data_IF_517111118212
#
_entry.id   IF_517111118212
#
_cell.length_a   1.000
_cell.length_b   1.000
_cell.length_c   1.000
_cell.angle_alpha   90.00
_cell.angle_beta   90.00
_cell.angle_gamma   90.00
#
_symmetry.space_group_name_H-M   'P 1'
#
loop_
_entity.id
_entity.type
_entity.pdbx_description
1 polymer ?
#
# COMPACT_ATOMS: atom_id res chain seq x y z
N UNK A 1 -32.33 12.52 -15.06
CA UNK A 1 -30.76 12.08 -15.58
C UNK A 1 -30.06 13.00 -14.16
N UNK A 2 -30.25 12.66 -12.73
CA UNK A 2 -29.53 13.61 -12.07
C UNK A 2 -29.04 12.10 -10.73
N UNK A 3 -28.06 11.27 -11.13
CA UNK A 3 -27.53 10.07 -10.29
C UNK A 3 -26.73 9.61 -10.22
N UNK A 4 -25.74 10.45 -11.50
CA UNK A 4 -25.10 9.06 -11.79
C UNK A 4 -23.55 10.40 -11.27
N UNK A 5 -23.57 11.58 -10.84
CA UNK A 5 -22.64 12.24 -10.30
C UNK A 5 -22.27 11.98 -8.65
N UNK A 6 -22.48 11.36 -7.79
CA UNK A 6 -22.39 10.80 -6.97
C UNK A 6 -21.54 9.50 -6.01
N UNK A 7 -21.52 8.85 -7.35
CA UNK A 7 -20.81 7.32 -7.25
C UNK A 7 -18.93 7.67 -7.78
N UNK A 8 -18.78 8.62 -8.52
CA UNK A 8 -17.56 9.09 -8.81
C UNK A 8 -16.61 9.54 -7.85
N UNK A 9 -17.34 10.66 -7.02
CA UNK A 9 -16.51 11.55 -6.06
C UNK A 9 -16.33 10.49 -4.47
N UNK A 10 -16.28 9.45 -4.60
CA UNK A 10 -16.45 8.32 -3.15
C UNK A 10 -14.71 7.65 -3.29
N UNK A 11 -14.51 7.48 -5.40
CA UNK A 11 -13.77 6.85 -5.92
C UNK A 11 -12.15 8.12 -5.74
N UNK A 12 -12.55 9.12 -5.72
CA UNK A 12 -11.43 10.21 -5.51
C UNK A 12 -11.24 10.53 -3.91
N UNK A 13 -11.66 10.64 -2.94
CA UNK A 13 -11.53 10.26 -1.40
C UNK A 13 -10.56 9.02 -0.86
N UNK A 14 -10.99 8.14 -1.30
CA UNK A 14 -10.27 6.88 -1.28
C UNK A 14 -8.72 6.29 -1.58
N UNK A 15 -8.19 7.32 -2.59
CA UNK A 15 -6.98 7.30 -3.02
C UNK A 15 -5.97 8.33 -1.85
N UNK A 16 -6.74 8.76 -1.35
CA UNK A 16 -5.77 10.00 -0.45
C UNK A 16 -5.32 9.22 0.76
N UNK A 17 -6.22 8.30 1.43
CA UNK A 17 -5.60 7.44 2.34
C UNK A 17 -4.68 6.48 2.13
N UNK A 18 -3.67 6.51 0.85
CA UNK A 18 -2.61 5.73 1.26
C UNK A 18 -1.37 6.59 1.53
N UNK A 19 -1.75 8.14 1.81
CA UNK A 19 -0.96 8.66 2.44
C UNK A 19 -0.44 8.58 4.00
N UNK A 20 -1.94 8.05 4.39
CA UNK A 20 -2.10 8.44 5.86
C UNK A 20 -0.92 6.97 6.45
N UNK A 21 -1.22 5.86 5.58
CA UNK A 21 -0.71 4.76 6.06
C UNK A 21 1.15 4.87 6.14
N UNK A 22 1.84 5.57 5.02
CA UNK A 22 2.88 5.82 5.27
C UNK A 22 3.06 6.82 6.60
N UNK A 23 2.39 8.01 6.29
CA UNK A 23 2.41 9.06 7.77
C UNK A 23 2.36 8.78 8.80
N UNK A 24 2.01 7.60 9.41
CA UNK A 24 2.20 6.91 10.57
C UNK A 24 3.33 6.49 10.50
N UNK A 25 4.49 6.21 10.20
CA UNK A 25 5.51 6.07 10.31
C UNK A 25 7.09 6.86 9.81
N UNK A 26 6.64 8.53 9.69
CA UNK A 26 7.11 9.82 9.55
C UNK A 26 7.06 10.60 10.51
N UNK A 27 5.84 10.93 11.52
CA UNK A 27 5.63 11.80 12.99
C UNK A 27 5.57 10.80 14.17
N UNK A 28 6.39 9.95 14.21
CA UNK A 28 5.93 8.64 15.46
C UNK A 28 7.26 8.63 15.56
N UNK A 29 8.53 9.14 15.37
CA UNK A 29 10.04 8.51 15.68
C UNK A 29 9.94 8.78 17.42
N UNK A 30 8.86 9.63 17.94
CA UNK A 30 9.21 9.68 19.68
C UNK A 30 8.62 8.59 20.21
N UNK A 31 7.85 7.74 20.00
CA UNK A 31 7.41 6.31 20.54
C UNK A 31 7.82 5.31 20.07
N UNK A 32 8.72 4.68 19.76
CA UNK A 32 9.51 3.57 19.13
C UNK A 32 10.55 3.65 20.15
N UNK A 33 11.49 4.88 20.57
CA UNK A 33 11.99 5.31 21.68
C UNK A 33 11.72 4.44 23.08
N UNK A 34 10.55 4.85 23.42
CA UNK A 34 10.24 3.93 24.66
C UNK A 34 9.51 2.82 24.45
N UNK A 35 9.27 1.85 23.36
CA UNK A 35 9.48 0.47 23.17
C UNK A 35 11.15 -0.08 23.60
N UNK A 36 12.11 0.82 23.50
CA UNK A 36 13.59 0.17 23.60
C UNK A 36 13.82 0.03 24.78
N UNK A 37 13.47 -0.76 25.44
CA UNK A 37 14.07 -1.19 26.98
C UNK A 37 15.59 -1.97 26.34
N UNK A 38 16.54 -2.20 27.14
CA UNK A 38 17.88 -1.96 26.35
C UNK A 38 17.98 -3.53 26.76
N UNK A 39 17.91 -4.54 25.54
CA UNK A 39 18.76 -5.75 25.38
C UNK A 39 19.93 -5.31 24.55
N UNK A 40 21.06 -6.65 24.25
CA UNK A 40 21.82 -6.02 23.06
C UNK A 40 21.73 -5.65 22.06
N UNK A 41 20.40 -6.29 21.32
CA UNK A 41 19.72 -6.15 20.03
C UNK A 41 18.81 -5.38 19.75
N UNK A 42 18.31 -4.53 20.37
CA UNK A 42 17.28 -3.07 20.35
C UNK A 42 17.91 -2.03 19.15
N UNK A 43 19.40 -2.34 19.64
CA UNK A 43 19.85 -1.13 18.13
C UNK A 43 20.05 -1.30 16.94
N UNK A 44 20.46 -2.58 17.11
CA UNK A 44 20.49 -3.64 15.92
C UNK A 44 19.28 -3.89 15.08
N UNK A 45 17.92 -4.11 15.37
CA UNK A 45 16.84 -4.07 15.42
C UNK A 45 16.21 -2.84 14.80
N UNK A 46 16.49 -1.71 16.02
CA UNK A 46 15.96 -0.24 15.36
C UNK A 46 16.57 0.45 13.84
N UNK A 47 18.05 0.08 13.78
CA UNK A 47 18.57 0.08 12.35
C UNK A 47 17.66 -0.62 11.34
N UNK A 48 17.82 -2.02 11.56
CA UNK A 48 16.87 -2.54 10.88
C UNK A 48 15.13 -1.91 10.73
N UNK A 49 14.88 -1.80 11.30
CA UNK A 49 13.27 -0.91 10.97
C UNK A 49 13.50 0.54 10.46
N UNK A 50 14.71 1.46 10.58
CA UNK A 50 14.77 2.64 10.01
C UNK A 50 15.38 2.28 8.04
N UNK A 51 15.87 1.37 7.70
CA UNK A 51 16.28 0.52 6.13
C UNK A 51 14.95 0.34 5.69
N UNK A 52 13.46 -0.28 6.62
CA UNK A 52 12.47 -1.00 6.11
C UNK A 52 11.59 0.26 5.87
N UNK A 53 12.03 1.20 7.07
CA UNK A 53 11.38 2.68 6.56
C UNK A 53 11.52 3.52 5.45
N UNK A 54 12.76 3.31 5.32
CA UNK A 54 13.65 4.08 4.08
C UNK A 54 12.85 3.46 2.45
N UNK A 55 12.54 2.47 2.75
CA UNK A 55 11.98 1.26 1.44
C UNK A 55 10.38 2.00 1.10
N UNK A 56 9.93 1.90 2.43
CA UNK A 56 8.34 2.20 2.60
C UNK A 56 8.22 3.83 2.15
N UNK A 57 9.39 4.87 2.32
CA UNK A 57 9.35 6.06 1.93
C UNK A 57 9.76 6.27 0.34
N UNK A 58 10.61 5.19 -0.43
CA UNK A 58 10.31 5.21 -1.88
C UNK A 58 9.50 4.45 -2.50
N UNK A 59 9.07 3.70 -1.61
CA UNK A 59 7.29 3.37 -2.35
C UNK A 59 5.96 4.29 -2.38
N UNK A 60 5.93 5.09 -1.37
CA UNK A 60 5.34 6.15 -1.22
C UNK A 60 5.68 7.72 -2.67
N UNK A 61 6.98 7.68 -2.26
CA UNK A 61 7.16 8.53 -3.52
C UNK A 61 7.10 8.27 -4.72
N UNK A 62 6.88 6.61 -5.75
CA UNK A 62 6.95 6.33 -6.66
C UNK A 62 5.27 6.54 -6.62
N UNK A 63 4.59 6.08 -5.36
CA UNK A 63 3.22 6.48 -5.89
C UNK A 63 2.58 7.08 -5.85
N UNK A 64 3.12 8.68 -5.46
CA UNK A 64 2.84 9.79 -5.64
C UNK A 64 3.04 10.53 -7.08
N UNK A 65 4.46 10.32 -7.59
CA UNK A 65 4.72 10.62 -8.78
C UNK A 65 3.94 9.97 -10.56
N UNK A 66 3.12 9.22 -9.40
CA UNK A 66 2.36 8.39 -10.44
C UNK A 66 0.88 8.32 -10.45
N UNK A 67 0.34 9.51 -9.30
CA UNK A 67 -0.84 9.74 -8.99
C UNK A 67 -1.15 10.01 -10.37
N UNK A 68 -0.70 11.15 -11.58
CA UNK A 68 -1.61 11.67 -12.50
C UNK A 68 -1.66 10.29 -13.70
N UNK A 69 -0.95 9.47 -13.34
CA UNK A 69 -1.34 7.89 -14.45
C UNK A 69 -2.67 7.45 -14.37
N UNK A 70 -3.00 7.36 -12.95
CA UNK A 70 -4.37 6.72 -12.51
C UNK A 70 -5.28 7.57 -13.08
N UNK A 71 -5.08 8.81 -12.91
CA UNK A 71 -6.07 9.97 -13.71
C UNK A 71 -6.00 9.28 -14.98
N UNK A 72 -5.34 9.61 -15.73
CA UNK A 72 -4.79 9.22 -17.59
C UNK A 72 -5.61 8.29 -17.58
N UNK A 73 -5.05 7.17 -16.62
CA UNK A 73 -6.04 5.66 -17.07
C UNK A 73 -7.54 5.64 -17.42
N UNK A 74 -8.03 6.33 -16.35
CA UNK A 74 -9.58 7.06 -16.13
C UNK A 74 -10.03 7.53 -17.27
N UNK A 75 -9.55 8.63 -17.63
CA UNK A 75 -9.65 9.40 -18.65
C UNK A 75 -9.57 8.75 -20.25
N UNK A 76 -8.85 7.55 -20.24
CA UNK A 76 -8.32 6.84 -21.23
C UNK A 76 -9.90 6.60 -21.60
N UNK A 77 -9.62 5.49 -20.39
CA UNK A 77 -11.11 4.58 -20.53
C UNK A 77 -12.74 5.32 -20.64
N UNK A 78 -12.62 5.98 -20.05
CA UNK A 78 -14.17 6.92 -20.30
C UNK A 78 -14.06 7.49 -21.91
N UNK A 79 -12.89 7.68 -22.71
CA UNK A 79 -12.72 8.20 -24.07
C UNK A 79 -13.04 7.09 -24.97
N UNK A 80 -12.69 5.76 -24.58
CA UNK A 80 -12.78 4.13 -24.73
C UNK A 80 -11.55 4.67 -25.76
N UNK A 81 -10.46 5.19 -25.34
CA UNK A 81 -8.93 5.39 -26.38
C UNK A 81 -7.82 3.49 -26.15
N UNK A 82 -7.69 2.74 -26.66
CA UNK A 82 -7.61 1.53 -26.33
C UNK A 82 -6.44 1.52 -26.27
N UNK A 83 -5.39 2.55 -27.66
CA UNK A 83 -3.77 2.55 -27.11
C UNK A 83 -3.31 3.18 -25.60
N UNK A 84 -4.05 4.45 -25.42
CA UNK A 84 -3.88 5.02 -24.03
C UNK A 84 -3.98 4.23 -22.90
N UNK A 85 -5.10 3.02 -22.80
CA UNK A 85 -5.51 2.45 -21.87
C UNK A 85 -4.61 1.30 -21.37
N UNK A 86 -4.32 0.67 -23.01
CA UNK A 86 -2.77 -0.42 -22.52
C UNK A 86 -1.77 0.15 -22.03
N UNK A 87 -1.19 1.27 -22.77
CA UNK A 87 -0.31 2.48 -22.75
C UNK A 87 0.25 2.26 -20.99
N UNK A 88 -1.36 3.21 -20.57
CA UNK A 88 -0.55 3.52 -19.39
C UNK A 88 -0.76 2.30 -18.13
N UNK A 89 -1.92 1.20 -18.33
CA UNK A 89 -2.05 0.30 -17.45
C UNK A 89 -0.66 -0.37 -17.39
N UNK A 90 0.14 -1.06 -18.32
CA UNK A 90 1.58 -1.01 -18.72
C UNK A 90 2.49 -0.45 -17.68
N UNK A 91 2.80 0.61 -18.08
CA UNK A 91 3.21 1.64 -17.10
C UNK A 91 3.03 1.79 -15.28
N UNK A 92 1.84 1.37 -15.30
CA UNK A 92 1.61 0.57 -14.39
C UNK A 92 1.85 -0.25 -13.51
N UNK A 93 1.93 -1.30 -14.29
CA UNK A 93 2.36 -2.96 -13.93
C UNK A 93 3.84 -2.44 -13.08
N UNK A 94 4.35 -1.88 -14.11
CA UNK A 94 6.21 -1.94 -13.86
C UNK A 94 6.13 -1.10 -12.41
N UNK A 95 5.42 0.19 -12.77
CA UNK A 95 5.48 0.80 -11.14
C UNK A 95 5.11 -0.26 -9.87
N UNK A 96 4.02 -0.46 -10.06
CA UNK A 96 3.46 -1.81 -8.90
C UNK A 96 5.16 -2.92 -8.98
N UNK A 97 5.50 -3.66 -9.78
CA UNK A 97 6.61 -4.48 -9.73
C UNK A 97 7.44 -3.62 -8.83
N UNK A 98 8.01 -3.21 -9.16
CA UNK A 98 9.31 -1.69 -8.28
C UNK A 98 8.59 -1.47 -6.89
N UNK A 99 7.43 -1.08 -6.79
CA UNK A 99 6.65 -1.22 -5.20
C UNK A 99 6.81 -2.12 -4.46
N UNK A 100 6.24 -3.25 -4.97
CA UNK A 100 6.76 -4.84 -4.66
C UNK A 100 8.00 -4.87 -3.97
N UNK A 101 8.84 -5.36 -4.78
CA UNK A 101 10.40 -5.26 -4.72
C UNK A 101 10.84 -5.06 -3.68
N UNK A 102 10.53 -3.23 -3.06
CA UNK A 102 10.66 -2.55 -2.29
C UNK A 102 9.76 -2.74 -0.99
N UNK A 103 8.51 -3.23 -1.13
CA UNK A 103 7.98 -3.59 0.01
C UNK A 103 8.39 -5.31 0.77
N UNK A 104 8.83 -6.28 -0.28
CA UNK A 104 9.59 -7.40 0.19
C UNK A 104 10.09 -7.38 0.86
N UNK A 105 11.52 -6.36 0.45
CA UNK A 105 12.97 -5.77 1.34
C UNK A 105 12.55 -5.09 2.59
N UNK A 106 11.37 -4.70 2.95
CA UNK A 106 11.05 -4.02 3.80
C UNK A 106 10.17 -4.74 4.91
N UNK A 107 9.72 -6.03 4.38
CA UNK A 107 9.06 -6.98 4.81
C UNK A 107 10.47 -8.37 5.50
N UNK A 108 11.30 -8.40 4.32
CA UNK A 108 12.37 -8.86 4.98
C UNK A 108 13.28 -8.50 6.34
N UNK A 109 13.75 -7.26 6.20
CA UNK A 109 14.38 -6.57 7.33
C UNK A 109 13.77 -6.15 8.74
N UNK A 110 12.32 -6.53 8.40
CA UNK A 110 11.36 -6.46 9.93
C UNK A 110 11.62 -8.15 10.19
N UNK A 111 11.30 -8.46 9.45
CA UNK A 111 11.67 -10.26 10.01
C UNK A 111 12.99 -10.63 10.50
N UNK A 112 13.40 -9.73 10.07
CA UNK A 112 15.20 -10.33 10.66
C UNK A 112 15.32 -9.49 11.87
N UNK A 113 14.69 -8.18 11.85
CA UNK A 113 14.49 -7.78 13.43
C UNK A 113 13.50 -8.31 14.24
N UNK A 114 12.61 -9.35 13.76
CA UNK A 114 11.97 -9.74 14.97
C UNK A 114 12.53 -11.23 15.57
N UNK A 115 13.96 -11.40 15.19
CA UNK A 115 14.47 -12.61 15.20
C UNK A 115 15.54 -12.30 16.45
N UNK A 116 15.38 -10.91 16.22
CA UNK A 116 16.95 -10.37 17.29
C UNK A 116 16.48 -10.75 18.58
N UNK A 117 17.16 -10.47 20.05
CA UNK A 117 16.80 -10.57 21.44
C UNK A 117 16.08 -9.42 21.51
N UNK A 118 14.96 -8.82 21.64
CA UNK A 118 14.13 -7.72 21.53
C UNK A 118 13.13 -8.00 22.87
N UNK A 119 12.62 -7.09 23.50
CA UNK A 119 11.43 -7.17 24.46
C UNK A 119 10.29 -7.52 23.20
N UNK A 120 9.46 -8.33 24.61
CA UNK A 120 8.04 -8.76 23.52
C UNK A 120 7.06 -7.14 23.35
N UNK A 121 7.11 -6.10 23.77
CA UNK A 121 6.39 -5.18 22.84
C UNK A 121 6.69 -4.97 21.87
N UNK A 122 7.86 -4.92 21.79
CA UNK A 122 8.39 -3.95 20.48
C UNK A 122 8.78 -5.00 19.26
N UNK A 123 8.58 -6.88 19.47
CA UNK A 123 8.48 -7.79 19.19
C UNK A 123 7.34 -7.73 18.17
N UNK A 124 6.22 -7.78 19.05
CA UNK A 124 4.62 -7.70 19.07
C UNK A 124 4.09 -6.33 18.14
N UNK A 125 4.63 -5.44 18.33
CA UNK A 125 4.80 -3.81 17.50
C UNK A 125 5.32 -4.65 15.96
N UNK A 126 6.27 -5.19 16.05
CA UNK A 126 7.28 -5.45 14.44
C UNK A 126 6.24 -6.34 13.75
N UNK A 127 5.40 -7.47 14.80
CA UNK A 127 4.89 -8.37 14.05
C UNK A 127 3.15 -7.72 13.37
N UNK A 128 2.91 -7.13 14.34
CA UNK A 128 2.07 -6.12 13.60
C UNK A 128 2.13 -4.65 12.21
N UNK A 129 3.14 -4.61 11.98
CA UNK A 129 3.76 -3.96 10.99
C UNK A 129 4.14 -4.43 9.96
N UNK A 130 4.60 -6.02 9.98
CA UNK A 130 4.77 -6.59 8.81
C UNK A 130 3.42 -7.27 8.54
N UNK A 131 2.35 -7.66 9.45
CA UNK A 131 0.97 -8.32 9.04
C UNK A 131 0.32 -6.75 7.92
N UNK A 132 0.74 -5.59 8.28
CA UNK A 132 0.01 -4.53 7.42
C UNK A 132 0.56 -4.46 6.44
N UNK A 133 2.11 -4.89 6.34
CA UNK A 133 2.89 -4.79 4.93
C UNK A 133 2.25 -5.66 3.82
N UNK A 134 2.04 -6.82 4.54
CA UNK A 134 1.81 -8.08 3.79
C UNK A 134 0.77 -7.79 2.91
N UNK A 135 -0.38 -7.12 3.61
CA UNK A 135 -1.70 -6.92 3.22
C UNK A 135 -1.38 -5.87 2.35
N UNK A 136 -0.82 -5.13 2.54
CA UNK A 136 -0.51 -4.26 1.31
C UNK A 136 -0.01 -4.78 0.36
N UNK A 137 1.17 -5.95 0.19
CA UNK A 137 1.29 -6.07 -0.99
C UNK A 137 0.49 -7.02 -1.55
N UNK A 138 -0.33 -7.81 -0.43
CA UNK A 138 -1.29 -8.47 -1.23
C UNK A 138 -2.58 -7.29 -1.81
N UNK A 139 -3.15 -6.28 -1.66
CA UNK A 139 -3.45 -5.19 -2.22
C UNK A 139 -2.58 -4.94 -3.59
N UNK A 140 -1.62 -4.32 -3.52
CA UNK A 140 -0.65 -4.35 -4.49
C UNK A 140 -1.06 -5.14 -5.80
N UNK A 141 -0.74 -6.79 -5.27
CA UNK A 141 -0.93 -7.43 -6.62
C UNK A 141 -2.66 -7.57 -7.00
N UNK A 142 -3.63 -7.18 -6.38
CA UNK A 142 -4.78 -7.08 -7.14
C UNK A 142 -4.87 -5.62 -8.26
N UNK A 143 -4.47 -5.18 -7.38
CA UNK A 143 -4.27 -3.85 -8.47
C UNK A 143 -3.61 -3.84 -9.48
N UNK A 144 -2.18 -4.55 -9.57
CA UNK A 144 -0.82 -5.45 -10.55
C UNK A 144 -2.15 -6.04 -11.23
N UNK A 145 -3.18 -7.15 -10.99
CA UNK A 145 -3.73 -7.68 -11.59
C UNK A 145 -4.75 -7.13 -12.28
N UNK A 146 -5.64 -6.16 -11.60
CA UNK A 146 -6.23 -5.24 -12.71
C UNK A 146 -5.84 -4.60 -13.65
N UNK A 147 -4.97 -3.82 -13.65
CA UNK A 147 -3.92 -3.37 -14.54
C UNK A 147 -3.45 -4.02 -15.63
N UNK A 148 -3.31 -5.38 -15.40
CA UNK A 148 -3.08 -6.53 -16.71
C UNK A 148 -4.14 -6.70 -17.30
N UNK A 149 -5.09 -6.73 -16.82
CA UNK A 149 -6.96 -6.93 -17.11
C UNK A 149 -6.82 -5.82 -18.30
N UNK A 150 -6.49 -4.70 -17.91
CA UNK A 150 -6.94 -3.67 -18.81
C UNK A 150 -6.01 -3.71 -20.13
N UNK A 151 -4.39 -3.73 -19.66
CA UNK A 151 -3.19 -3.96 -20.83
C UNK A 151 -3.84 -5.37 -21.47
N UNK A 152 -4.13 -6.18 -21.65
CA UNK A 152 -4.40 -7.47 -21.90
C UNK A 152 -5.86 -8.17 -22.86
N UNK A 153 -6.68 -7.46 -22.36
CA UNK A 153 -8.10 -7.51 -22.52
C UNK A 153 -8.94 -6.24 -23.39
N UNK A 154 -8.35 -4.74 -23.47
CA UNK A 154 -9.49 -3.88 -23.87
C UNK A 154 -9.23 -3.94 -25.33
N UNK A 155 -10.49 -4.12 -25.68
CA UNK A 155 -10.51 -3.96 -26.70
C UNK A 155 -11.79 -3.21 -27.83
N UNK A 156 -11.20 -2.08 -28.32
CA UNK A 156 -11.96 -0.99 -28.91
C UNK A 156 -13.66 -1.24 -29.84
N UNK A 157 -12.86 -2.15 -30.20
CA UNK A 157 -13.86 -2.86 -31.33
C UNK A 157 -15.26 -3.63 -30.74
N UNK A 158 -15.00 -4.63 -29.46
CA UNK A 158 -16.12 -4.92 -29.05
C UNK A 158 -16.21 -4.22 -27.98
N UNK A 159 -17.67 -3.61 -27.75
CA UNK A 159 -18.35 -3.21 -26.88
C UNK A 159 -18.53 -4.10 -25.66
N UNK A 160 -18.82 -5.61 -25.83
CA UNK A 160 -19.54 -6.52 -24.63
C UNK A 160 -17.86 -6.74 -24.10
N UNK A 161 -16.90 -7.32 -25.02
CA UNK A 161 -15.90 -7.44 -24.10
C UNK A 161 -15.18 -6.64 -23.34
N UNK A 162 -14.85 -4.96 -23.98
CA UNK A 162 -14.48 -3.96 -23.30
C UNK A 162 -15.64 -3.56 -21.90
N UNK A 163 -16.98 -3.68 -21.70
CA UNK A 163 -17.31 -3.58 -20.56
C UNK A 163 -17.68 -4.73 -19.67
N UNK A 164 -16.74 -5.95 -20.16
CA UNK A 164 -16.78 -6.78 -19.10
C UNK A 164 -15.29 -7.15 -18.43
N UNK A 165 -14.25 -6.51 -19.61
CA UNK A 165 -12.91 -5.90 -18.95
C UNK A 165 -12.73 -4.76 -17.94
N UNK A 166 -14.05 -3.82 -17.93
CA UNK A 166 -14.23 -2.69 -17.37
C UNK A 166 -14.85 -3.15 -15.72
N UNK A 167 -15.52 -4.23 -15.93
CA UNK A 167 -16.46 -4.79 -14.47
C UNK A 167 -15.04 -5.48 -14.47
N UNK A 168 -14.17 -6.12 -14.29
CA UNK A 168 -13.30 -7.09 -14.18
C UNK A 168 -12.22 -5.94 -12.98
N UNK A 169 -11.90 -5.50 -14.45
CA UNK A 169 -10.98 -3.95 -13.69
C UNK A 169 -11.65 -3.50 -12.34
N UNK A 170 -12.79 -3.28 -12.09
CA UNK A 170 -13.31 -2.37 -11.02
C UNK A 170 -13.40 -3.66 -9.83
N UNK A 171 -13.96 -4.87 -9.89
CA UNK A 171 -14.20 -5.83 -9.52
C UNK A 171 -12.39 -5.99 -8.22
N UNK A 172 -11.36 -6.03 -8.99
CA UNK A 172 -10.61 -6.21 -8.26
C UNK A 172 -10.05 -4.53 -7.51
N UNK A 173 -10.23 -3.48 -7.94
CA UNK A 173 -10.31 -2.07 -7.29
C UNK A 173 -10.48 -2.30 -6.37
N UNK A 174 -11.78 -2.48 -6.24
CA UNK A 174 -12.66 -3.19 -5.30
C UNK A 174 -11.47 -3.59 -4.10
N UNK A 175 -11.62 -5.09 -4.28
CA UNK A 175 -10.73 -6.00 -3.76
C UNK A 175 -9.12 -5.13 -3.18
N UNK A 176 -8.52 -4.18 -4.06
CA UNK A 176 -7.28 -3.79 -3.47
C UNK A 176 -7.83 -2.47 -2.41
N UNK A 177 -9.11 -2.06 -2.04
CA UNK A 177 -9.22 -1.19 -1.41
C UNK A 177 -9.69 -1.87 -0.13
N UNK A 178 -10.28 -2.99 -0.41
CA UNK A 178 -10.61 -4.01 0.95
C UNK A 178 -9.57 -4.79 1.97
N UNK A 179 -8.56 -4.96 1.20
CA UNK A 179 -7.44 -5.14 1.20
C UNK A 179 -6.36 -3.92 2.17
N UNK A 180 -6.58 -3.04 1.46
CA UNK A 180 -5.39 -2.16 2.02
C UNK A 180 -6.48 -1.18 3.39
N UNK A 181 -7.95 -1.04 3.58
CA UNK A 181 -8.79 -1.26 4.77
C UNK A 181 -7.88 -2.28 5.63
N UNK A 182 -7.69 -3.76 5.54
CA UNK A 182 -7.26 -4.50 6.39
C UNK A 182 -5.98 -4.11 7.02
N UNK A 183 -4.91 -3.80 5.88
CA UNK A 183 -3.46 -3.20 6.58
C UNK A 183 -3.94 -1.97 7.17
N UNK A 184 -4.35 -1.39 7.12
CA UNK A 184 -4.33 0.26 7.95
C UNK A 184 -5.00 -0.36 9.58
N UNK A 185 -6.24 -1.01 9.49
CA UNK A 185 -6.11 -1.77 10.87
C UNK A 185 -4.88 -2.43 11.53
N UNK A 186 -4.43 -3.45 10.59
CA UNK A 186 -2.95 -3.67 11.61
C UNK A 186 -1.82 -2.87 11.57
N UNK A 187 -1.79 -1.70 11.06
CA UNK A 187 -0.75 -0.23 11.17
C UNK A 187 -1.34 0.40 12.67
N UNK A 188 -2.99 1.01 12.52
CA UNK A 188 -3.39 1.17 13.79
C UNK A 188 -3.09 0.35 15.54
N UNK A 189 -3.53 -0.94 15.32
CA UNK A 189 -3.16 -1.85 16.14
C UNK A 189 -1.33 -1.97 16.68
N UNK A 190 -0.87 -1.78 15.57
CA UNK A 190 0.63 -1.60 16.07
C UNK A 190 1.20 -0.50 16.71
N UNK A 191 0.11 0.93 16.03
CA UNK A 191 0.42 2.60 16.41
C UNK A 191 -0.03 2.55 18.17
N UNK A 192 -1.14 1.93 18.31
CA UNK A 192 -1.83 2.13 19.72
C UNK A 192 -1.37 1.03 20.61
N UNK A 193 -0.35 -0.17 20.05
CA UNK A 193 0.64 -0.89 21.05
C UNK A 193 1.44 -0.34 21.76
N UNK A 194 2.45 0.73 20.88
CA UNK A 194 3.20 1.73 20.99
C UNK A 194 2.81 2.78 22.18
N UNK A 195 1.46 3.60 21.74
CA UNK A 195 1.19 4.49 22.69
C UNK A 195 0.65 3.77 24.39
N UNK A 196 0.77 2.70 24.08
CA UNK A 196 0.15 1.42 25.16
C UNK A 196 1.79 1.64 26.18
N UNK A 197 2.62 1.04 25.15
CA UNK A 197 3.96 0.75 26.18
C UNK A 197 4.41 2.10 26.74
N UNK A 198 4.42 3.13 25.87
CA UNK A 198 4.90 4.88 26.16
C UNK A 198 4.51 5.03 28.03
N UNK A 199 2.90 5.22 27.74
CA UNK A 199 2.29 5.22 29.11
C UNK A 199 3.09 3.68 30.47
N UNK A 200 3.25 2.88 29.83
CA UNK A 200 3.58 2.26 30.83
C UNK A 200 5.26 2.18 31.52
N UNK A 201 6.27 2.62 30.51
CA UNK A 201 7.35 3.16 30.85
C UNK A 201 7.65 4.10 32.13
N UNK A 202 6.43 5.15 31.75
CA UNK A 202 6.61 6.78 32.55
C UNK A 202 5.66 6.27 33.96
#
# INVERSE_FOLDING_TARGET
MKTDRCKYSLIVLALLSLGVLLSACSKGDSNISDLLEFSDDTTAAAQLVTEANEDLNKIKVKYKENEAKREELKDAMKSNDSEKVKKVADDLVYIINDGMALGESAIEKIGKAQEMSINSDFKQYLQLKELSLQKQMDAFENYRQAARVLRDGYNPKDEKQRETIKAEFAKRDDNFHKIMDEAKDYSKKANDLAKESAKRGN
#
